data_IF_582644210199
#
_entry.id   IF_582644210199
#
_cell.length_a   1.000
_cell.length_b   1.000
_cell.length_c   1.000
_cell.angle_alpha   90.00
_cell.angle_beta   90.00
_cell.angle_gamma   90.00
#
_symmetry.space_group_name_H-M   'P 1'
#
loop_
_entity.id
_entity.type
_entity.pdbx_description
1 polymer ?
#
# COMPACT_ATOMS: atom_id res chain seq x y z
N UNK A 1 4.53 -20.47 -67.51
CA UNK A 1 4.77 -20.07 -68.74
C UNK A 1 3.99 -18.43 -68.72
N UNK A 2 4.68 -17.65 -69.31
CA UNK A 2 4.11 -16.59 -70.02
C UNK A 2 3.28 -15.41 -69.80
N UNK A 3 3.85 -14.23 -68.97
CA UNK A 3 4.32 -13.18 -69.83
C UNK A 3 2.67 -12.79 -70.26
N UNK A 4 2.14 -11.16 -69.93
CA UNK A 4 2.75 -10.18 -71.17
C UNK A 4 2.41 -8.66 -70.56
N UNK A 5 3.37 -7.79 -70.45
CA UNK A 5 2.82 -6.31 -70.43
C UNK A 5 2.08 -5.76 -71.54
N UNK A 6 1.35 -5.03 -71.63
CA UNK A 6 0.30 -3.94 -72.15
C UNK A 6 0.92 -2.89 -71.97
N UNK A 7 2.06 -1.69 -72.61
CA UNK A 7 2.45 -0.23 -72.74
C UNK A 7 1.09 0.28 -73.56
N UNK A 8 1.35 1.47 -72.84
CA UNK A 8 1.57 2.70 -74.08
C UNK A 8 1.29 3.90 -73.56
N UNK A 9 2.81 4.45 -73.95
CA UNK A 9 3.06 5.95 -73.71
C UNK A 9 2.64 6.84 -74.88
N UNK A 10 2.72 8.17 -75.26
CA UNK A 10 2.66 9.24 -74.41
C UNK A 10 2.36 10.61 -74.84
N UNK A 11 2.49 11.58 -74.11
CA UNK A 11 2.79 13.39 -74.53
C UNK A 11 2.36 13.88 -73.65
N UNK A 12 3.56 15.49 -74.12
CA UNK A 12 4.26 16.28 -74.18
C UNK A 12 4.90 17.54 -73.89
N UNK A 13 5.28 18.23 -73.79
CA UNK A 13 6.36 19.32 -73.60
C UNK A 13 5.81 20.10 -72.77
N UNK A 14 6.62 20.85 -72.08
CA UNK A 14 7.32 21.80 -72.92
C UNK A 14 8.50 22.82 -71.80
N UNK A 15 9.56 23.00 -71.36
CA UNK A 15 10.66 24.20 -71.38
C UNK A 15 10.04 25.41 -70.42
N UNK A 16 10.64 25.43 -69.72
CA UNK A 16 11.93 25.96 -69.50
C UNK A 16 12.90 26.72 -68.47
N UNK A 17 13.98 25.83 -68.39
CA UNK A 17 15.39 26.98 -67.89
C UNK A 17 15.05 27.95 -66.75
N UNK A 18 16.24 27.66 -66.04
CA UNK A 18 17.36 28.32 -65.26
C UNK A 18 16.71 29.84 -64.25
N UNK A 19 16.88 30.30 -63.49
CA UNK A 19 18.66 30.24 -62.84
C UNK A 19 18.32 30.84 -61.13
N UNK A 20 19.49 30.66 -60.68
CA UNK A 20 19.97 31.25 -59.36
C UNK A 20 19.51 32.02 -58.33
N UNK A 21 20.26 31.78 -56.93
CA UNK A 21 20.04 31.98 -55.99
C UNK A 21 19.72 33.22 -55.29
N UNK A 22 19.27 32.64 -53.93
CA UNK A 22 19.44 33.09 -52.36
C UNK A 22 19.63 35.01 -52.28
N UNK A 23 19.21 35.42 -51.70
CA UNK A 23 19.31 36.07 -50.15
C UNK A 23 17.19 36.58 -49.77
N UNK A 24 17.83 36.16 -48.67
CA UNK A 24 17.25 36.85 -46.84
C UNK A 24 15.68 37.21 -47.25
N UNK A 25 15.02 37.13 -46.47
CA UNK A 25 14.70 37.76 -45.18
C UNK A 25 12.90 37.68 -44.46
N UNK A 26 13.47 36.77 -43.21
CA UNK A 26 12.40 37.35 -42.45
C UNK A 26 10.77 37.58 -42.43
N UNK A 27 9.87 36.64 -41.21
CA UNK A 27 8.78 36.64 -40.74
C UNK A 27 8.59 35.74 -39.61
N UNK A 28 8.97 36.66 -38.56
CA UNK A 28 8.80 36.72 -37.07
C UNK A 28 7.45 35.92 -36.43
N UNK A 29 7.19 35.13 -35.49
CA UNK A 29 6.30 34.80 -34.64
C UNK A 29 6.51 33.96 -33.73
N UNK A 30 7.19 34.57 -32.48
CA UNK A 30 5.92 34.27 -31.24
C UNK A 30 6.52 32.95 -30.40
N UNK A 31 7.06 33.23 -29.25
CA UNK A 31 7.42 32.69 -28.35
C UNK A 31 6.36 31.91 -27.34
N UNK A 32 6.17 30.86 -27.40
CA UNK A 32 4.86 30.25 -26.09
C UNK A 32 5.98 29.48 -25.13
N UNK A 33 5.47 30.80 -24.05
CA UNK A 33 6.38 30.39 -22.56
C UNK A 33 5.87 29.06 -22.02
N UNK A 34 7.11 28.18 -21.94
CA UNK A 34 6.61 27.07 -21.10
C UNK A 34 5.96 27.30 -19.94
N UNK A 35 4.88 27.46 -19.02
CA UNK A 35 4.36 27.35 -18.27
C UNK A 35 5.08 26.18 -17.24
N UNK A 36 5.78 26.75 -16.28
CA UNK A 36 6.92 25.85 -14.99
C UNK A 36 6.04 25.47 -14.14
N UNK A 37 4.93 24.35 -14.12
CA UNK A 37 3.97 23.84 -13.69
C UNK A 37 4.90 23.42 -12.04
N UNK A 38 4.95 24.08 -11.23
CA UNK A 38 5.23 23.71 -10.04
C UNK A 38 4.44 22.73 -8.96
N UNK A 39 4.95 21.47 -9.32
CA UNK A 39 4.18 20.35 -8.47
C UNK A 39 4.21 20.43 -6.65
N UNK A 40 3.24 20.17 -6.14
CA UNK A 40 3.66 20.31 -4.23
C UNK A 40 4.64 19.40 -4.23
N UNK A 41 5.50 19.69 -3.30
CA UNK A 41 6.88 18.73 -2.82
C UNK A 41 6.06 17.44 -2.84
N UNK A 42 6.88 16.19 -3.99
CA UNK A 42 6.58 14.88 -3.36
C UNK A 42 7.07 14.70 -2.04
N UNK A 43 6.69 14.63 -0.78
CA UNK A 43 6.99 13.96 0.95
C UNK A 43 7.47 12.95 0.26
N UNK A 44 8.43 13.27 -0.18
CA UNK A 44 9.97 11.36 -0.26
C UNK A 44 10.11 11.32 1.13
N UNK A 45 9.38 9.48 1.32
CA UNK A 45 9.53 9.31 2.65
C UNK A 45 11.15 8.81 2.57
N UNK A 46 12.02 9.36 3.28
CA UNK A 46 13.71 8.92 3.16
C UNK A 46 13.70 7.83 3.65
N UNK A 47 14.38 6.86 2.67
CA UNK A 47 14.47 5.22 2.41
C UNK A 47 15.13 5.59 4.27
N UNK A 48 14.82 3.99 4.74
CA UNK A 48 16.22 3.71 5.98
C UNK A 48 17.73 3.55 5.05
N UNK A 49 18.18 4.11 4.71
CA UNK A 49 19.40 4.05 4.07
C UNK A 49 20.31 3.56 5.52
N UNK A 50 20.59 2.24 5.35
CA UNK A 50 21.47 1.50 6.25
C UNK A 50 22.74 2.67 6.85
N UNK A 51 23.15 2.69 8.08
CA UNK A 51 24.42 3.32 8.57
C UNK A 51 25.53 3.64 7.21
N UNK A 52 26.91 4.12 7.97
CA UNK A 52 28.20 3.69 7.31
C UNK A 52 28.73 2.57 6.69
N UNK A 53 27.65 1.34 7.14
CA UNK A 53 28.21 0.01 6.89
C UNK A 53 27.30 -0.51 6.39
N UNK A 54 26.06 0.00 5.63
CA UNK A 54 24.64 -0.46 4.93
C UNK A 54 23.80 -1.36 5.69
N UNK A 55 23.76 -1.15 7.31
CA UNK A 55 23.09 -2.34 7.99
C UNK A 55 22.29 -0.97 8.93
N UNK A 56 21.04 -1.29 8.53
CA UNK A 56 19.86 -0.82 9.05
C UNK A 56 19.51 -1.25 10.43
N UNK A 57 19.90 -0.19 11.64
CA UNK A 57 19.48 -0.39 13.02
C UNK A 57 18.58 -0.71 13.42
N UNK A 58 17.78 -1.10 14.36
CA UNK A 58 16.17 -2.29 14.65
C UNK A 58 15.40 -0.84 14.91
N UNK A 59 15.63 0.24 15.62
CA UNK A 59 15.35 1.55 15.68
C UNK A 59 15.26 2.54 15.05
N UNK A 60 15.71 2.56 13.95
CA UNK A 60 15.73 3.23 13.17
C UNK A 60 14.82 2.72 11.51
N UNK A 61 15.04 1.56 11.36
CA UNK A 61 14.09 0.26 10.23
C UNK A 61 12.80 0.48 11.27
N UNK A 62 12.53 0.35 12.30
CA UNK A 62 10.91 0.46 12.98
C UNK A 62 10.67 1.68 13.11
N UNK A 63 11.52 2.92 13.03
CA UNK A 63 10.80 4.05 13.35
C UNK A 63 9.91 4.27 12.23
N UNK A 64 10.47 4.51 10.75
CA UNK A 64 10.29 4.35 9.42
C UNK A 64 9.49 3.52 9.16
N UNK A 65 9.40 2.25 9.53
CA UNK A 65 8.17 1.31 9.22
C UNK A 65 7.00 1.56 9.80
N UNK A 66 6.83 2.19 11.43
CA UNK A 66 5.93 2.40 12.75
C UNK A 66 5.42 3.77 11.61
N UNK A 67 6.26 4.87 11.19
CA UNK A 67 5.85 6.11 10.91
C UNK A 67 5.22 6.10 9.65
N UNK A 68 5.60 5.50 8.22
CA UNK A 68 5.37 5.06 7.05
C UNK A 68 3.92 4.11 6.60
N UNK A 69 4.40 3.44 7.67
CA UNK A 69 3.34 2.11 7.10
C UNK A 69 2.47 2.25 8.00
N UNK A 70 2.87 2.06 10.07
CA UNK A 70 1.60 1.63 10.62
C UNK A 70 0.30 2.71 10.42
N UNK A 71 1.04 4.20 11.25
CA UNK A 71 0.55 5.03 11.47
C UNK A 71 -0.56 5.70 10.42
N UNK A 72 -0.09 5.45 9.00
CA UNK A 72 -0.71 5.56 7.64
C UNK A 72 -1.95 4.93 7.37
N UNK A 73 -1.46 3.41 7.75
CA UNK A 73 -2.89 2.15 7.63
C UNK A 73 -3.86 2.59 8.59
N UNK A 74 -3.33 3.34 10.38
CA UNK A 74 -3.94 3.62 11.22
C UNK A 74 -5.08 4.58 11.18
N UNK A 75 -4.34 5.78 10.83
CA UNK A 75 -4.61 7.03 9.86
C UNK A 75 -6.30 6.44 8.78
N UNK A 76 -5.73 5.44 7.77
CA UNK A 76 -6.81 5.21 7.00
C UNK A 76 -7.84 4.34 7.72
N UNK A 77 -7.42 3.62 8.55
CA UNK A 77 -8.79 2.84 9.31
C UNK A 77 -9.32 3.78 10.25
N UNK A 78 -9.04 4.64 10.32
CA UNK A 78 -10.25 5.62 11.32
C UNK A 78 -10.61 6.72 10.55
N UNK A 79 -10.31 7.02 9.05
CA UNK A 79 -10.69 8.32 8.33
C UNK A 79 -11.26 7.59 7.19
N UNK A 80 -10.79 6.26 6.79
CA UNK A 80 -11.48 5.93 5.03
C UNK A 80 -10.69 6.66 4.22
N UNK A 81 -9.91 7.36 4.77
CA UNK A 81 -9.35 8.07 3.79
C UNK A 81 -7.78 7.62 2.92
N UNK A 82 -8.60 7.23 1.59
CA UNK A 82 -7.04 6.59 0.73
C UNK A 82 -6.60 7.58 -0.29
N UNK A 83 -4.96 7.12 -1.02
CA UNK A 83 -4.74 7.95 -1.88
C UNK A 83 -5.46 8.27 -3.06
N UNK A 84 -6.56 7.41 -3.37
CA UNK A 84 -7.19 7.64 -4.53
C UNK A 84 -8.21 6.08 -4.84
N UNK A 85 -8.24 5.87 -6.11
CA UNK A 85 -8.64 4.42 -6.20
C UNK A 85 -7.88 4.05 -7.50
N UNK A 86 -7.34 2.16 -7.27
CA UNK A 86 -6.68 1.58 -8.41
C UNK A 86 -7.90 1.49 -9.05
N UNK A 87 -7.31 1.28 -10.80
CA UNK A 87 -8.38 0.48 -11.78
C UNK A 87 -8.98 -1.07 -11.55
N UNK A 88 -8.82 -1.80 -10.13
CA UNK A 88 -9.03 -2.88 -9.63
C UNK A 88 -10.96 -2.39 -8.99
N UNK A 89 -10.95 -1.40 -8.47
CA UNK A 89 -11.60 -0.45 -7.81
C UNK A 89 -11.16 -0.69 -6.12
N UNK A 90 -9.95 -0.88 -6.25
CA UNK A 90 -9.84 -0.71 -4.79
C UNK A 90 -8.68 0.33 -4.34
N UNK A 91 -8.95 0.64 -2.83
CA UNK A 91 -8.80 1.80 -2.11
C UNK A 91 -7.03 1.80 -2.26
N UNK A 92 -6.33 2.89 -2.88
CA UNK A 92 -4.63 2.99 -2.83
C UNK A 92 -4.30 3.68 -1.18
N UNK A 93 -4.06 2.50 -0.48
CA UNK A 93 -3.33 3.02 0.85
C UNK A 93 -1.64 3.41 0.56
N UNK A 94 -1.07 3.14 -0.42
CA UNK A 94 0.31 2.84 -0.65
C UNK A 94 0.33 2.48 -2.18
N UNK A 95 1.42 3.69 -2.77
CA UNK A 95 2.19 3.93 -3.95
C UNK A 95 2.99 2.39 -3.69
N UNK A 96 3.13 2.26 -4.85
CA UNK A 96 3.52 0.69 -5.41
C UNK A 96 5.21 1.21 -4.50
N UNK A 97 5.74 2.56 -4.90
CA UNK A 97 6.86 2.75 -4.11
C UNK A 97 7.16 2.64 -3.02
N UNK A 98 6.24 3.16 -2.20
CA UNK A 98 6.23 2.71 -0.69
C UNK A 98 6.32 1.39 -0.35
N UNK A 99 5.02 0.83 -0.76
CA UNK A 99 5.23 -0.93 -0.89
C UNK A 99 6.75 -1.35 -0.92
N UNK A 100 7.26 -0.91 -2.16
CA UNK A 100 8.67 -1.17 -2.47
C UNK A 100 9.61 -0.89 -1.52
N UNK A 101 9.47 0.22 -0.62
CA UNK A 101 10.48 0.42 0.29
C UNK A 101 10.26 0.27 1.52
N UNK A 102 9.08 -0.28 1.96
CA UNK A 102 8.88 -0.71 3.48
C UNK A 102 9.21 -2.80 3.32
N UNK A 103 8.94 -2.90 2.12
CA UNK A 103 9.57 -4.48 1.83
C UNK A 103 10.79 -4.13 1.87
N UNK A 104 11.64 -3.45 1.19
CA UNK A 104 12.81 -3.67 1.22
C UNK A 104 13.75 -3.28 2.50
N UNK A 105 12.96 -2.23 3.25
CA UNK A 105 13.48 -2.33 4.67
C UNK A 105 13.35 -3.36 5.72
N UNK A 106 12.24 -3.96 5.60
CA UNK A 106 11.75 -5.95 6.27
C UNK A 106 12.71 -6.41 5.90
N UNK A 107 13.37 -6.62 4.55
CA UNK A 107 13.95 -7.94 3.96
C UNK A 107 15.59 -7.36 4.21
N UNK A 108 16.16 -6.10 4.29
CA UNK A 108 17.22 -6.07 4.64
C UNK A 108 17.55 -6.05 5.62
N UNK A 109 16.55 -5.59 7.23
CA UNK A 109 16.81 -5.77 8.41
C UNK A 109 16.80 -7.56 9.15
N UNK A 110 16.21 -8.29 8.29
CA UNK A 110 16.01 -9.56 8.24
C UNK A 110 16.96 -10.45 7.48
N UNK A 111 18.10 -10.07 6.95
CA UNK A 111 19.18 -10.68 6.00
C UNK A 111 20.49 -10.22 5.99
N UNK A 112 20.38 -9.29 7.44
CA UNK A 112 21.43 -8.31 8.15
C UNK A 112 22.52 -9.55 8.26
N UNK A 113 23.97 -9.77 8.39
CA UNK A 113 24.04 -10.65 9.12
C UNK A 113 24.68 -10.66 10.46
N UNK A 114 25.02 -11.81 10.84
CA UNK A 114 24.72 -11.80 12.55
C UNK A 114 26.07 -10.45 12.81
N UNK A 115 25.51 -9.96 13.93
CA UNK A 115 24.52 -9.82 15.06
C UNK A 115 23.84 -8.74 14.80
N UNK A 116 23.60 -8.41 13.43
CA UNK A 116 22.17 -6.92 13.16
C UNK A 116 21.03 -8.19 12.74
N UNK A 117 20.80 -9.31 12.90
CA UNK A 117 19.65 -10.21 12.71
C UNK A 117 18.72 -9.93 13.38
N UNK A 118 17.30 -9.20 12.74
CA UNK A 118 16.28 -7.93 13.62
C UNK A 118 14.94 -9.08 13.32
N UNK A 119 14.52 -10.28 12.75
CA UNK A 119 13.49 -11.19 12.67
C UNK A 119 13.32 -11.32 14.09
N UNK A 120 13.61 -11.87 14.91
CA UNK A 120 12.96 -12.27 16.02
C UNK A 120 12.30 -10.64 16.36
N UNK A 121 13.06 -9.45 16.50
CA UNK A 121 12.56 -8.29 17.38
C UNK A 121 11.28 -7.79 16.30
N UNK A 122 10.75 -8.10 14.89
CA UNK A 122 10.16 -7.68 14.02
C UNK A 122 8.96 -8.19 14.46
N UNK A 123 9.08 -9.41 14.01
CA UNK A 123 8.07 -10.25 14.68
C UNK A 123 7.35 -9.74 16.00
N UNK A 124 7.91 -9.56 17.16
CA UNK A 124 7.79 -9.21 18.65
C UNK A 124 6.74 -8.06 18.18
N UNK A 125 7.35 -6.82 17.29
CA UNK A 125 7.29 -5.19 17.37
C UNK A 125 6.19 -5.65 16.45
N UNK A 126 5.43 -6.48 15.41
CA UNK A 126 4.48 -6.79 14.95
C UNK A 126 3.28 -6.87 15.67
N UNK A 127 3.55 -7.66 16.31
CA UNK A 127 2.33 -8.44 17.67
C UNK A 127 2.01 -7.28 18.43
N UNK A 128 3.01 -6.51 19.47
CA UNK A 128 2.90 -5.03 19.72
C UNK A 128 2.11 -4.55 19.11
N UNK A 129 2.60 -4.09 17.96
CA UNK A 129 1.68 -2.82 16.89
C UNK A 129 0.31 -2.79 16.62
N UNK A 130 0.07 -4.07 16.66
CA UNK A 130 -1.22 -4.64 16.37
C UNK A 130 -2.53 -4.89 17.65
N UNK A 131 -1.57 -5.09 19.24
CA UNK A 131 -2.37 -5.43 20.10
C UNK A 131 -2.44 -3.70 20.87
N UNK A 132 -1.33 -3.02 20.96
CA UNK A 132 -1.74 -1.60 20.92
C UNK A 132 -2.69 -0.99 20.01
N UNK A 133 -2.83 -0.57 19.20
CA UNK A 133 -3.75 -0.37 17.75
C UNK A 133 -5.47 -0.57 18.63
N UNK A 134 -5.38 -2.36 19.21
CA UNK A 134 -6.64 -2.79 19.48
C UNK A 134 -6.95 -2.10 20.81
N UNK A 135 -6.25 -2.13 21.48
CA UNK A 135 -6.55 -1.62 23.07
C UNK A 135 -6.41 -0.27 22.85
N UNK A 136 -5.87 0.73 22.06
CA UNK A 136 -6.31 1.65 21.40
C UNK A 136 -7.19 2.42 21.00
N UNK A 137 -7.77 1.67 19.91
CA UNK A 137 -9.09 2.07 18.93
C UNK A 137 -9.77 1.40 19.15
N UNK A 138 -10.01 0.38 19.41
CA UNK A 138 -11.20 -0.78 19.07
C UNK A 138 -11.63 -1.11 20.54
N UNK A 139 -10.85 -1.66 22.01
CA UNK A 139 -11.47 -1.52 22.98
C UNK A 139 -12.70 -0.73 23.38
N UNK A 140 -11.84 0.75 23.92
CA UNK A 140 -12.92 1.30 24.08
C UNK A 140 -14.20 1.84 23.80
N UNK A 141 -14.37 1.50 22.01
CA UNK A 141 -15.52 1.94 21.56
C UNK A 141 -16.33 0.87 21.54
N UNK A 142 -15.88 -0.16 22.42
CA UNK A 142 -17.01 -1.48 22.45
C UNK A 142 -17.18 -1.51 23.97
N UNK A 143 -16.54 -1.12 24.57
CA UNK A 143 -16.99 -0.86 26.30
C UNK A 143 -18.21 -0.16 25.91
N UNK A 144 -19.54 -0.83 27.30
CA UNK A 144 -20.85 -0.18 26.99
C UNK A 144 -21.74 -0.40 26.45
N UNK A 145 -21.28 -0.72 24.78
CA UNK A 145 -22.51 -1.00 23.80
C UNK A 145 -23.01 -2.37 23.95
N UNK A 146 -24.35 -2.21 24.03
CA UNK A 146 -24.97 -3.66 23.73
C UNK A 146 -25.79 -3.76 22.41
N UNK A 147 -26.58 -4.59 22.04
CA UNK A 147 -27.21 -5.11 21.84
C UNK A 147 -27.08 -4.91 19.99
N UNK A 148 -27.64 -3.84 19.10
CA UNK A 148 -27.39 -3.96 17.61
C UNK A 148 -26.14 -2.51 17.31
N UNK A 149 -26.05 -2.13 18.40
CA UNK A 149 -25.06 -0.79 18.34
C UNK A 149 -23.64 -1.98 18.29
N UNK A 150 -23.76 -2.60 19.56
CA UNK A 150 -22.55 -3.62 19.95
C UNK A 150 -22.13 -4.98 18.22
N UNK A 151 -23.12 -5.16 17.99
CA UNK A 151 -23.01 -6.14 16.73
C UNK A 151 -22.86 -5.33 15.29
N UNK A 152 -22.78 -4.14 15.10
CA UNK A 152 -22.86 -3.29 13.80
C UNK A 152 -21.49 -2.48 14.43
N UNK A 153 -20.58 -2.33 15.69
CA UNK A 153 -19.06 -1.66 15.84
C UNK A 153 -18.43 -3.02 15.82
N UNK A 154 -19.12 -4.06 16.38
CA UNK A 154 -17.61 -5.14 16.04
C UNK A 154 -17.62 -5.12 14.69
N UNK A 155 -18.61 -5.66 14.02
CA UNK A 155 -18.59 -6.10 12.36
C UNK A 155 -17.99 -5.03 12.04
N UNK A 156 -18.09 -3.81 12.17
CA UNK A 156 -17.07 -2.83 11.26
C UNK A 156 -15.66 -2.68 11.72
N UNK A 157 -15.15 -2.83 13.00
CA UNK A 157 -14.09 -3.06 13.72
C UNK A 157 -13.10 -4.32 13.14
N UNK A 158 -14.01 -5.72 12.87
CA UNK A 158 -13.56 -6.67 12.76
C UNK A 158 -13.33 -6.62 11.03
N UNK A 159 -13.74 -5.74 10.24
CA UNK A 159 -13.73 -6.06 9.02
C UNK A 159 -12.58 -4.61 8.79
N UNK A 160 -12.03 -3.45 9.40
CA UNK A 160 -11.45 -2.77 9.87
C UNK A 160 -9.66 -3.66 10.31
N UNK A 161 -10.10 -4.47 11.23
CA UNK A 161 -8.93 -5.53 11.97
C UNK A 161 -8.21 -6.22 10.62
N UNK A 162 -8.94 -6.92 9.53
CA UNK A 162 -8.86 -7.76 8.77
C UNK A 162 -8.42 -6.90 7.47
N UNK A 163 -8.55 -5.84 7.27
CA UNK A 163 -7.88 -5.21 6.16
C UNK A 163 -6.10 -4.66 6.75
N UNK A 164 -6.24 -4.36 8.41
CA UNK A 164 -4.95 -3.93 8.72
C UNK A 164 -3.50 -5.03 8.97
N UNK A 165 -4.55 -6.32 9.52
CA UNK A 165 -3.60 -7.55 9.46
C UNK A 165 -3.14 -8.07 8.05
N UNK A 166 -4.26 -7.79 6.99
CA UNK A 166 -3.56 -7.98 5.59
C UNK A 166 -2.81 -6.95 4.92
N UNK A 167 -2.66 -6.14 5.42
CA UNK A 167 -1.37 -5.13 4.79
C UNK A 167 -0.70 -4.81 5.44
N UNK A 168 -0.45 -5.32 7.06
CA UNK A 168 0.99 -5.72 7.83
C UNK A 168 1.34 -6.70 7.52
N UNK A 169 0.85 -7.98 7.02
CA UNK A 169 1.36 -9.24 6.85
C UNK A 169 2.18 -8.99 5.11
N UNK A 170 1.67 -8.60 4.26
CA UNK A 170 2.33 -8.20 3.35
C UNK A 170 3.88 -7.27 2.98
N UNK A 171 3.81 -6.39 4.46
CA UNK A 171 5.04 -5.62 4.80
C UNK A 171 5.84 -6.86 5.17
N UNK A 172 5.51 -7.79 6.04
CA UNK A 172 6.25 -8.69 7.00
C UNK A 172 6.29 -10.14 6.37
N UNK A 173 6.15 -10.06 4.67
CA UNK A 173 6.09 -11.72 4.71
C UNK A 173 7.18 -12.37 4.69
N UNK A 174 8.15 -11.52 4.61
CA UNK A 174 9.61 -12.42 4.85
C UNK A 174 9.98 -12.81 6.11
N UNK A 175 9.19 -12.69 6.99
CA UNK A 175 9.28 -13.42 8.25
C UNK A 175 8.60 -14.54 8.06
N UNK A 176 7.10 -14.55 7.78
CA UNK A 176 6.37 -15.81 7.55
C UNK A 176 7.05 -16.93 6.39
N UNK A 177 8.15 -16.21 5.67
CA UNK A 177 8.96 -17.25 4.45
C UNK A 177 9.42 -17.92 5.31
N UNK A 178 10.58 -17.16 5.57
CA UNK A 178 12.16 -17.60 6.72
C UNK A 178 11.86 -17.76 8.47
N UNK A 179 11.71 -17.05 9.15
CA UNK A 179 11.77 -16.61 10.74
C UNK A 179 10.47 -17.52 11.21
N UNK A 180 9.26 -17.08 10.89
CA UNK A 180 8.25 -18.13 11.46
C UNK A 180 8.50 -19.74 10.82
N UNK A 181 8.66 -20.48 10.02
CA UNK A 181 9.14 -21.57 9.69
C UNK A 181 10.44 -22.24 10.31
N UNK A 182 11.26 -21.32 10.97
CA UNK A 182 12.96 -21.77 11.25
C UNK A 182 12.14 -22.22 13.12
N UNK A 183 11.73 -21.27 13.40
CA UNK A 183 10.76 -20.89 14.73
C UNK A 183 9.96 -21.09 15.22
N UNK A 184 9.03 -22.27 14.13
CA UNK A 184 7.88 -22.90 14.68
C UNK A 184 6.78 -22.07 15.33
N UNK A 185 6.65 -20.75 14.77
CA UNK A 185 5.74 -19.85 15.28
C UNK A 185 4.63 -19.43 14.54
N UNK A 186 4.28 -18.87 14.86
CA UNK A 186 2.39 -18.71 14.34
C UNK A 186 2.61 -18.03 13.20
N UNK A 187 2.04 -18.04 12.30
CA UNK A 187 2.05 -17.32 11.02
C UNK A 187 1.50 -15.87 11.45
N UNK A 188 2.26 -14.73 10.94
CA UNK A 188 1.74 -13.57 11.23
C UNK A 188 0.19 -13.23 10.88
N UNK A 189 -0.70 -13.81 10.25
CA UNK A 189 -1.75 -13.77 9.69
C UNK A 189 -2.77 -14.13 10.89
N UNK A 190 -2.48 -15.17 11.48
CA UNK A 190 -2.86 -16.00 12.45
C UNK A 190 -2.90 -15.40 13.83
N UNK A 191 -1.25 -15.09 13.95
CA UNK A 191 -0.90 -14.13 15.36
C UNK A 191 -2.45 -13.16 15.00
N UNK A 192 -2.63 -12.30 14.00
CA UNK A 192 -3.05 -11.16 13.94
C UNK A 192 -4.90 -11.20 14.37
N UNK A 193 -5.10 -12.65 13.75
CA UNK A 193 -6.33 -13.01 14.22
C UNK A 193 -6.42 -13.18 15.90
N UNK A 194 -5.46 -14.20 16.90
CA UNK A 194 -5.42 -14.56 17.91
C UNK A 194 -5.64 -13.09 18.63
N UNK A 195 -4.83 -12.25 18.21
CA UNK A 195 -4.44 -11.05 19.06
C UNK A 195 -6.36 -10.20 18.84
N UNK A 196 -6.95 -10.51 18.24
CA UNK A 196 -8.57 -9.93 18.33
C UNK A 196 -9.29 -10.68 18.68
N UNK A 197 -9.04 -11.89 19.20
CA UNK A 197 -9.83 -12.56 19.69
C UNK A 197 -9.43 -12.53 21.03
N UNK A 198 -8.62 -12.43 21.99
CA UNK A 198 -7.92 -12.35 22.85
C UNK A 198 -8.07 -11.06 23.22
N UNK A 199 -7.93 -10.00 23.01
CA UNK A 199 -8.22 -8.28 23.38
C UNK A 199 -9.67 -8.20 23.15
N UNK A 200 -10.54 -8.41 22.19
CA UNK A 200 -11.79 -8.24 22.13
C UNK A 200 -12.78 -8.82 22.16
N UNK A 201 -12.65 -10.39 21.11
CA UNK A 201 -13.46 -11.34 21.40
C UNK A 201 -14.31 -11.74 22.80
N UNK A 202 -13.05 -12.03 23.36
CA UNK A 202 -13.81 -12.85 24.87
C UNK A 202 -14.28 -11.99 25.53
N UNK A 203 -13.98 -10.64 25.48
CA UNK A 203 -14.79 -9.35 26.36
C UNK A 203 -16.25 -9.16 25.80
N UNK A 204 -16.13 -9.60 24.67
CA UNK A 204 -17.49 -9.33 24.24
C UNK A 204 -18.50 -10.35 23.87
N UNK A 205 -17.86 -11.53 24.39
CA UNK A 205 -18.94 -12.81 23.86
C UNK A 205 -19.99 -13.05 24.03
N UNK A 206 -20.32 -12.45 25.54
CA UNK A 206 -21.51 -13.01 26.29
C UNK A 206 -22.29 -11.82 25.63
N UNK A 207 -22.13 -10.34 25.63
CA UNK A 207 -23.44 -9.86 24.81
C UNK A 207 -23.70 -9.94 23.82
N UNK A 208 -22.44 -9.92 22.99
CA UNK A 208 -22.53 -10.23 21.70
C UNK A 208 -23.50 -11.52 21.66
N UNK A 209 -23.52 -12.82 22.20
CA UNK A 209 -24.33 -13.85 21.91
C UNK A 209 -26.08 -13.47 22.21
N UNK A 210 -25.96 -12.65 23.23
CA UNK A 210 -27.37 -12.37 23.72
C UNK A 210 -27.95 -10.81 22.75
N UNK A 211 -26.99 -10.24 22.07
CA UNK A 211 -27.57 -9.31 21.39
C UNK A 211 -28.13 -10.08 19.60
N UNK A 212 -27.71 -11.12 19.48
CA UNK A 212 -27.57 -12.17 18.43
C UNK A 212 -29.06 -12.98 18.72
N UNK A 213 -29.17 -12.92 19.81
CA UNK A 213 -30.15 -14.11 20.00
C UNK A 213 -31.39 -12.94 20.29
N UNK A 214 -31.61 -11.86 20.68
CA UNK A 214 -32.82 -10.81 20.24
C UNK A 214 -33.11 -10.71 19.14
N UNK A 215 -31.83 -10.01 18.53
CA UNK A 215 -31.83 -10.19 17.16
C UNK A 215 -32.57 -11.10 16.35
N UNK A 216 -32.07 -12.50 16.46
CA UNK A 216 -33.27 -13.46 15.53
C UNK A 216 -34.55 -13.25 16.44
N UNK A 217 -34.94 -13.49 17.93
CA UNK A 217 -36.32 -13.71 18.20
C UNK A 217 -37.39 -11.94 17.99
N UNK A 218 -36.20 -11.10 17.61
CA UNK A 218 -37.48 -10.17 16.79
C UNK A 218 -37.35 -9.76 15.46
N UNK A 219 -36.81 -10.91 14.82
CA UNK A 219 -37.08 -11.23 13.16
C UNK A 219 -37.93 -12.31 12.83
N UNK A 220 -38.73 -12.65 13.95
CA UNK A 220 -39.67 -14.09 14.66
C UNK A 220 -40.85 -13.74 14.45
N UNK A 221 -40.62 -12.52 15.57
CA UNK A 221 -42.04 -12.11 15.87
C UNK A 221 -42.54 -10.60 14.44
#
# INVERSE_FOLDING_TARGET
MTATRACYLPSSSSSSSSSSSSSSSSSSSSSFASAEERMPPAMGVARAMGGPQGVVDLEAGWAMLRDCAIRRLEHFLRTGEALGRRKDGKLCIFTRKEYSDMYTTVYNMCTQRYPNNWSAQLYQRYGEALASYVNREVVPRLEGLTEEELLRELLHRWKNHKIYVSWLERFFVYLDRYYVKLQSEEPLHHKGILIFKELVFNRVRIPLREAILRAIQRQRE
#
